data_IF_623111329677
#
_entry.id   IF_623111329677
#
_cell.length_a   1.000
_cell.length_b   1.000
_cell.length_c   1.000
_cell.angle_alpha   90.00
_cell.angle_beta   90.00
_cell.angle_gamma   90.00
#
_symmetry.space_group_name_H-M   'P 1'
#
loop_
_entity.id
_entity.type
_entity.pdbx_description
1 polymer ?
#
# COMPACT_ATOMS: atom_id res chain seq x y z
N UNK A 1 -9.43 4.29 -37.89
CA UNK A 1 -8.95 5.18 -36.82
C UNK A 1 -8.20 4.80 -35.51
N UNK A 2 -7.12 4.71 -35.25
CA UNK A 2 -6.20 3.97 -34.06
C UNK A 2 -6.73 4.50 -33.18
N UNK A 3 -7.50 3.91 -32.07
CA UNK A 3 -7.57 3.93 -30.68
C UNK A 3 -6.56 4.82 -29.87
N UNK A 4 -6.10 5.98 -29.45
CA UNK A 4 -5.13 6.43 -29.09
C UNK A 4 -5.33 5.82 -27.64
N UNK A 5 -4.27 4.78 -27.43
CA UNK A 5 -4.54 4.06 -25.88
C UNK A 5 -4.22 5.34 -24.96
N UNK A 6 -4.60 4.81 -23.90
CA UNK A 6 -4.70 5.94 -22.84
C UNK A 6 -3.24 5.66 -22.14
N UNK A 7 -2.35 6.25 -22.20
CA UNK A 7 -1.02 6.03 -21.51
C UNK A 7 -0.74 7.07 -20.28
N UNK A 8 -0.25 6.71 -18.71
CA UNK A 8 0.21 7.16 -18.21
C UNK A 8 1.41 7.57 -17.59
N UNK A 9 2.10 8.56 -17.72
CA UNK A 9 3.74 8.50 -17.65
C UNK A 9 4.28 8.89 -16.19
N UNK A 10 5.00 8.28 -15.80
CA UNK A 10 6.06 8.48 -14.55
C UNK A 10 4.72 9.18 -13.41
N UNK A 11 4.20 8.37 -13.08
CA UNK A 11 3.08 8.02 -11.80
C UNK A 11 3.50 7.82 -10.53
N UNK A 12 3.83 8.53 -9.48
CA UNK A 12 4.08 8.35 -8.14
C UNK A 12 3.01 7.20 -7.79
N UNK A 13 3.66 5.84 -7.00
CA UNK A 13 3.14 4.78 -6.83
C UNK A 13 3.96 3.87 -5.78
N UNK A 14 3.54 3.04 -4.99
CA UNK A 14 3.95 1.71 -4.47
C UNK A 14 4.10 0.42 -4.88
N UNK A 15 4.50 0.23 -4.88
CA UNK A 15 4.07 -1.94 -4.93
C UNK A 15 3.72 -2.32 -4.08
N UNK A 16 2.70 -3.08 -4.21
CA UNK A 16 1.24 -3.32 -2.54
C UNK A 16 1.45 -4.73 -2.50
N UNK A 17 1.75 -5.36 -3.93
CA UNK A 17 1.12 -7.11 -4.19
C UNK A 17 2.02 -7.11 -5.37
N UNK A 18 2.62 -8.52 -5.59
CA UNK A 18 3.19 -8.76 -6.70
C UNK A 18 2.72 -10.67 -6.99
N UNK A 19 2.66 -10.94 -8.41
CA UNK A 19 2.47 -12.75 -8.17
C UNK A 19 2.46 -12.91 -9.42
N UNK A 20 3.40 -13.76 -9.63
CA UNK A 20 3.84 -14.77 -10.67
C UNK A 20 2.43 -14.41 -12.08
N UNK A 21 2.88 -14.31 -12.74
CA UNK A 21 1.94 -14.43 -14.25
C UNK A 21 2.20 -15.08 -15.27
N UNK A 22 3.62 -15.63 -15.69
CA UNK A 22 4.04 -16.33 -16.80
C UNK A 22 5.23 -17.10 -16.25
N UNK A 23 6.28 -17.46 -17.31
CA UNK A 23 7.39 -17.48 -17.34
C UNK A 23 8.19 -16.23 -16.70
N UNK A 24 7.59 -15.28 -17.73
CA UNK A 24 8.90 -13.94 -17.67
C UNK A 24 8.01 -12.80 -16.90
N UNK A 25 7.03 -13.14 -16.90
CA UNK A 25 5.96 -11.95 -16.46
C UNK A 25 5.14 -11.54 -15.18
N UNK A 26 5.29 -11.25 -13.88
CA UNK A 26 4.43 -10.58 -13.16
C UNK A 26 3.50 -9.80 -13.44
N UNK A 27 2.57 -10.14 -12.55
CA UNK A 27 1.14 -9.13 -12.32
C UNK A 27 1.74 -8.16 -10.78
N UNK A 28 1.23 -7.15 -11.06
CA UNK A 28 1.67 -6.12 -9.81
C UNK A 28 0.09 -5.80 -9.74
N UNK A 29 0.35 -5.19 -8.23
CA UNK A 29 -0.99 -4.64 -7.82
C UNK A 29 -0.36 -3.13 -7.19
N UNK A 30 -0.26 -2.21 -7.69
CA UNK A 30 0.51 -0.72 -7.21
C UNK A 30 -0.86 0.08 -6.74
N UNK A 31 -0.34 0.90 -5.83
CA UNK A 31 -1.25 2.06 -5.57
C UNK A 31 -0.65 3.31 -6.15
N UNK A 32 -1.50 4.23 -6.86
CA UNK A 32 -0.65 5.47 -7.41
C UNK A 32 -1.60 6.46 -6.75
N UNK A 33 -0.69 7.31 -6.58
CA UNK A 33 -1.67 8.79 -6.02
C UNK A 33 -2.28 9.41 -7.01
N UNK A 34 -2.27 9.57 -8.24
CA UNK A 34 -3.62 10.29 -8.86
C UNK A 34 -4.39 8.76 -9.69
N UNK A 35 -4.33 8.16 -9.34
CA UNK A 35 -5.07 6.87 -10.11
C UNK A 35 -5.51 5.39 -9.18
N UNK A 36 -5.33 5.75 -8.39
CA UNK A 36 -5.66 4.81 -7.08
C UNK A 36 -5.14 2.97 -6.97
N UNK A 37 -5.84 2.15 -6.87
CA UNK A 37 -4.89 0.99 -7.26
C UNK A 37 -5.30 0.25 -8.58
N UNK A 38 -4.09 0.52 -9.20
CA UNK A 38 -3.83 -0.30 -10.24
C UNK A 38 -3.33 -1.15 -10.60
N UNK A 39 -3.42 -2.06 -11.02
CA UNK A 39 -3.23 -4.03 -11.65
C UNK A 39 -2.50 -3.48 -13.02
N UNK A 40 -1.42 -3.58 -12.83
CA UNK A 40 -0.15 -4.02 -14.36
C UNK A 40 0.72 -5.46 -14.41
N UNK A 41 0.57 -5.03 -15.74
CA UNK A 41 1.13 -6.54 -16.14
C UNK A 41 2.64 -6.05 -16.47
N UNK A 42 3.62 -6.72 -15.48
CA UNK A 42 5.07 -6.45 -15.93
C UNK A 42 6.11 -7.71 -16.55
N UNK A 43 5.63 -6.93 -17.90
CA UNK A 43 6.38 -8.52 -18.47
C UNK A 43 7.90 -8.34 -19.06
N UNK A 44 8.48 -9.51 -18.82
CA UNK A 44 9.74 -10.11 -18.79
C UNK A 44 10.62 -9.25 -17.14
N UNK A 45 9.49 -8.94 -16.08
CA UNK A 45 9.81 -8.69 -15.13
C UNK A 45 10.60 -9.65 -14.65
N UNK A 46 11.07 -11.07 -14.92
CA UNK A 46 11.43 -12.47 -13.86
C UNK A 46 12.91 -12.48 -15.01
N UNK A 47 12.84 -12.15 -16.05
CA UNK A 47 14.04 -12.59 -16.97
C UNK A 47 15.79 -11.79 -15.79
N UNK A 48 16.42 -12.86 -16.44
CA UNK A 48 17.90 -12.65 -15.48
C UNK A 48 18.51 -11.27 -15.22
N UNK A 49 18.11 -11.01 -16.95
CA UNK A 49 18.72 -9.55 -16.45
C UNK A 49 17.72 -8.49 -16.74
N UNK A 50 16.45 -8.69 -16.15
CA UNK A 50 15.66 -7.40 -16.43
C UNK A 50 15.72 -6.10 -15.08
N UNK A 51 15.51 -5.35 -16.05
CA UNK A 51 15.75 -4.07 -15.75
C UNK A 51 14.21 -3.53 -14.22
N UNK A 52 13.24 -4.58 -14.71
CA UNK A 52 12.03 -4.04 -13.90
C UNK A 52 12.47 -5.04 -12.21
N UNK A 53 13.03 -5.91 -12.60
CA UNK A 53 13.36 -7.22 -10.91
C UNK A 53 13.62 -5.91 -9.64
N UNK A 54 14.74 -5.70 -9.78
CA UNK A 54 15.09 -4.81 -8.91
C UNK A 54 14.21 -3.72 -8.34
N UNK A 55 13.85 -2.86 -9.46
CA UNK A 55 12.75 -1.58 -9.23
C UNK A 55 11.55 -2.02 -8.33
N UNK A 56 10.88 -2.97 -9.02
CA UNK A 56 8.91 -3.47 -8.27
C UNK A 56 9.48 -4.04 -7.09
N UNK A 57 10.20 -3.66 -5.98
CA UNK A 57 10.29 -3.80 -4.44
C UNK A 57 9.60 -2.97 -3.82
N UNK A 58 9.11 -4.16 -3.03
CA UNK A 58 7.70 -3.44 -1.95
C UNK A 58 8.57 -2.14 -1.07
N UNK A 59 7.46 -1.29 -0.36
CA UNK A 59 7.69 -0.11 0.27
C UNK A 59 8.90 1.15 -0.42
N UNK A 60 9.43 0.64 -1.56
CA UNK A 60 9.88 1.60 -2.09
C UNK A 60 9.07 2.46 -3.07
N UNK A 61 10.12 4.34 -2.84
CA UNK A 61 8.95 5.26 -4.12
C UNK A 61 9.15 4.70 -4.98
N UNK A 62 8.17 4.74 -6.08
CA UNK A 62 8.48 4.55 -7.67
C UNK A 62 7.89 5.35 -8.48
N UNK A 63 8.57 5.56 -9.67
CA UNK A 63 7.66 6.43 -10.95
C UNK A 63 7.49 5.01 -11.77
N UNK A 64 6.04 5.61 -12.09
CA UNK A 64 5.92 4.46 -13.14
C UNK A 64 4.83 4.68 -14.11
N UNK A 65 4.92 4.18 -15.46
CA UNK A 65 4.48 4.57 -16.78
C UNK A 65 3.73 3.36 -16.86
N UNK A 66 2.37 3.24 -17.19
CA UNK A 66 1.35 2.00 -18.27
C UNK A 66 0.90 2.64 -19.01
N UNK A 67 0.06 1.53 -19.98
CA UNK A 67 -0.96 1.79 -20.95
C UNK A 67 -1.84 0.93 -21.06
N UNK A 68 -2.96 1.51 -21.93
CA UNK A 68 -3.86 0.51 -21.84
C UNK A 68 -5.53 0.98 -20.89
N UNK A 69 -6.76 0.14 -21.32
CA UNK A 69 -7.77 0.51 -20.69
C UNK A 69 -8.33 -0.35 -20.03
N UNK A 70 -7.89 -1.46 -20.14
CA UNK A 70 -8.75 -2.74 -19.38
C UNK A 70 -7.85 -2.80 -18.07
N UNK A 71 -8.59 -3.85 -17.14
CA UNK A 71 -8.53 -3.66 -15.57
C UNK A 71 -6.96 -4.26 -15.45
N UNK A 72 -6.76 -4.71 -16.04
CA UNK A 72 -4.98 -4.99 -16.51
C UNK A 72 -4.01 -4.45 -17.72
N UNK A 73 -3.37 -3.18 -17.02
CA UNK A 73 -2.94 -2.72 -18.01
C UNK A 73 -1.46 -2.94 -18.15
N UNK A 74 -0.61 -2.49 -18.88
CA UNK A 74 0.57 -3.03 -19.53
C UNK A 74 1.79 -2.36 -18.65
N UNK A 75 2.54 -2.32 -17.95
CA UNK A 75 3.98 -1.39 -17.27
C UNK A 75 4.57 -1.19 -18.33
N UNK A 76 4.93 -0.05 -19.01
CA UNK A 76 6.00 0.46 -19.85
C UNK A 76 7.35 0.93 -19.38
N UNK A 77 7.50 1.52 -17.75
CA UNK A 77 8.58 2.01 -17.42
C UNK A 77 8.20 1.76 -15.88
N UNK A 78 9.17 1.46 -15.54
CA UNK A 78 9.44 1.66 -13.69
C UNK A 78 10.55 2.36 -13.10
N UNK A 79 10.93 3.39 -12.54
CA UNK A 79 12.01 3.61 -11.56
C UNK A 79 11.41 3.68 -10.38
N UNK A 80 13.05 3.93 -9.65
CA UNK A 80 13.11 4.33 -8.43
C UNK A 80 13.27 6.23 -8.15
N UNK A 81 11.93 6.50 -7.08
CA UNK A 81 11.58 7.40 -6.96
C UNK A 81 12.90 8.45 -6.02
N UNK A 82 13.31 7.56 -5.39
CA UNK A 82 14.12 7.41 -4.10
C UNK A 82 14.16 6.17 -3.14
N UNK A 83 14.86 6.22 -2.35
CA UNK A 83 14.93 5.00 -1.38
C UNK A 83 14.61 5.14 -0.15
N UNK A 84 13.65 4.13 0.38
CA UNK A 84 13.08 3.83 1.91
C UNK A 84 13.34 2.85 2.34
N UNK A 85 14.35 2.44 3.29
CA UNK A 85 15.10 1.33 3.75
C UNK A 85 14.25 1.06 5.17
N UNK A 86 13.18 -0.11 4.43
CA UNK A 86 12.15 -0.12 5.90
C UNK A 86 12.61 -1.78 6.39
N UNK A 87 12.97 -1.72 7.74
CA UNK A 87 13.47 -2.69 8.40
C UNK A 87 13.16 -3.48 9.69
N UNK A 88 13.28 -4.58 10.14
CA UNK A 88 13.37 -5.12 11.04
C UNK A 88 11.26 -5.14 11.46
N UNK A 89 10.80 -5.03 12.48
CA UNK A 89 9.49 -5.03 12.87
C UNK A 89 8.74 -4.14 12.04
N UNK A 90 9.14 -2.86 11.53
CA UNK A 90 8.65 -2.11 10.54
C UNK A 90 8.04 -2.57 9.39
N UNK A 91 8.54 -3.53 8.80
CA UNK A 91 8.09 -4.68 7.70
C UNK A 91 6.94 -5.02 7.81
N UNK A 92 6.27 -5.86 9.23
CA UNK A 92 5.08 -6.02 9.51
C UNK A 92 4.23 -4.63 9.15
N UNK A 93 4.58 -3.45 9.81
CA UNK A 93 3.51 -2.13 9.97
C UNK A 93 3.54 -1.71 8.13
N UNK A 94 4.36 -2.26 7.51
CA UNK A 94 3.97 -1.79 5.93
C UNK A 94 3.21 -2.60 5.58
N UNK A 95 3.56 -4.20 5.67
CA UNK A 95 2.60 -5.01 5.19
C UNK A 95 1.13 -5.49 5.38
N UNK A 96 0.94 -4.74 7.09
CA UNK A 96 -0.71 -4.24 7.18
C UNK A 96 -1.05 -3.29 6.88
N UNK A 97 -0.27 -2.16 6.29
CA UNK A 97 -0.91 -0.71 5.23
C UNK A 97 -1.30 -1.53 4.27
N UNK A 98 -0.47 -2.16 3.26
CA UNK A 98 -0.56 -2.20 2.12
C UNK A 98 -2.06 -3.45 1.91
N UNK A 99 -2.32 -4.56 2.87
CA UNK A 99 -3.35 -5.37 3.30
C UNK A 99 -4.86 -4.38 3.55
N UNK A 100 -4.51 -3.21 4.21
CA UNK A 100 -6.01 -2.42 4.43
C UNK A 100 -6.26 -2.17 2.98
N UNK A 101 -5.06 -1.33 2.11
CA UNK A 101 -5.53 -0.53 0.97
C UNK A 101 -6.15 -1.50 0.51
N UNK A 102 -5.17 -2.83 0.02
CA UNK A 102 -5.96 -4.02 -0.86
C UNK A 102 -7.36 -4.40 -0.33
N UNK A 103 -7.54 -4.10 0.98
CA UNK A 103 -9.21 -5.33 1.29
C UNK A 103 -10.20 -3.34 1.54
N UNK A 104 -10.27 -2.11 1.42
CA UNK A 104 -10.98 -0.96 1.96
C UNK A 104 -11.36 0.05 0.79
N UNK A 105 -9.82 -0.07 -0.37
CA UNK A 105 -9.89 0.80 -1.40
C UNK A 105 -10.30 0.19 -2.91
N UNK A 106 -11.14 0.69 -3.70
CA UNK A 106 -11.73 0.25 -4.55
C UNK A 106 -10.52 0.32 -5.40
N UNK A 107 -10.61 -0.32 -6.95
CA UNK A 107 -9.56 -0.12 -8.03
C UNK A 107 -9.76 1.06 -8.63
N UNK A 108 -8.84 1.49 -9.13
CA UNK A 108 -8.80 2.88 -9.97
C UNK A 108 -9.77 3.90 -9.53
N UNK A 109 -9.77 4.10 -8.53
CA UNK A 109 -10.57 5.02 -7.45
C UNK A 109 -8.90 6.16 -6.58
N UNK A 110 -8.77 7.07 -7.32
CA UNK A 110 -7.95 7.69 -6.37
C UNK A 110 -8.33 8.45 -5.08
N UNK A 111 -7.26 7.88 -4.28
CA UNK A 111 -7.03 8.67 -2.81
C UNK A 111 -6.00 9.09 -2.33
N UNK A 112 -5.83 10.68 -2.82
CA UNK A 112 -4.27 11.03 -2.62
C UNK A 112 -4.28 11.55 -1.34
N UNK A 113 -4.91 11.63 -0.26
CA UNK A 113 -5.22 11.86 1.07
C UNK A 113 -4.29 10.41 1.68
N UNK A 114 -5.03 9.86 1.37
CA UNK A 114 -4.70 8.16 1.69
C UNK A 114 -3.04 7.84 1.48
N UNK A 115 -2.95 8.44 -0.01
CA UNK A 115 -1.57 7.41 -0.36
C UNK A 115 -1.00 8.61 0.50
N UNK A 116 -0.65 9.92 0.26
CA UNK A 116 0.07 11.00 1.50
C UNK A 116 0.54 10.43 3.04
N UNK A 117 -0.98 10.10 3.79
CA UNK A 117 -0.39 9.68 4.76
C UNK A 117 0.38 7.97 4.88
N UNK A 118 -0.01 7.21 4.19
CA UNK A 118 0.78 5.93 3.97
C UNK A 118 2.26 6.50 3.79
N UNK A 119 2.37 7.57 2.88
CA UNK A 119 4.00 7.72 2.53
C UNK A 119 4.25 8.19 3.95
N UNK A 120 3.75 9.12 4.53
CA UNK A 120 4.65 9.69 5.78
C UNK A 120 4.66 8.84 6.66
N UNK A 121 3.86 7.67 6.81
CA UNK A 121 3.98 6.55 7.58
C UNK A 121 5.01 5.55 7.64
N UNK A 122 5.16 5.45 6.19
CA UNK A 122 6.35 4.71 5.47
C UNK A 122 7.81 5.76 6.07
N UNK A 123 7.76 6.84 5.82
CA UNK A 123 8.97 7.18 6.16
C UNK A 123 9.11 7.42 7.31
N UNK A 124 7.79 7.97 8.54
CA UNK A 124 8.40 7.74 9.73
C UNK A 124 8.87 6.41 10.63
N UNK A 125 8.24 4.91 9.84
CA UNK A 125 8.70 3.48 10.08
C UNK A 125 10.22 3.56 9.69
N UNK A 126 10.39 3.93 9.06
CA UNK A 126 12.12 4.05 8.06
C UNK A 126 13.07 4.63 8.85
N UNK A 127 12.34 5.73 9.80
CA UNK A 127 13.29 6.32 10.62
C UNK A 127 13.53 5.90 12.18
N UNK A 128 12.33 4.99 12.39
CA UNK A 128 12.82 4.33 13.30
C UNK A 128 11.79 5.08 14.95
N UNK A 129 10.56 6.02 14.06
CA UNK A 129 9.98 6.15 14.89
C UNK A 129 8.79 5.20 15.79
N UNK A 130 8.08 5.24 16.62
CA UNK A 130 7.32 4.36 17.27
C UNK A 130 6.34 4.25 16.15
N UNK A 131 6.11 3.12 16.05
CA UNK A 131 4.98 2.34 14.60
C UNK A 131 3.81 2.81 15.16
N UNK A 132 3.61 2.94 15.92
CA UNK A 132 1.74 3.80 16.60
C UNK A 132 1.24 4.25 16.39
N UNK A 133 2.05 5.40 16.33
CA UNK A 133 0.87 7.18 15.69
C UNK A 133 1.25 7.23 14.51
N UNK A 134 2.06 6.82 14.06
CA UNK A 134 2.56 6.61 12.47
C UNK A 134 0.90 5.64 11.71
N UNK A 135 1.44 4.46 12.70
CA UNK A 135 0.20 3.55 11.55
C UNK A 135 -1.58 3.89 12.52
N UNK A 136 -1.70 4.66 13.51
CA UNK A 136 -2.87 5.27 13.81
C UNK A 136 -3.57 6.26 13.15
N UNK A 137 -2.45 7.25 12.69
CA UNK A 137 -2.67 8.55 11.88
C UNK A 137 -2.97 7.99 10.25
N UNK A 138 -2.67 6.66 9.71
CA UNK A 138 -2.57 6.15 8.35
C UNK A 138 -4.53 5.91 8.57
N UNK A 139 -4.33 4.50 9.85
CA UNK A 139 -5.78 4.11 9.65
C UNK A 139 -6.90 4.96 9.56
N UNK A 140 -6.76 6.20 10.89
CA UNK A 140 -7.67 7.27 10.70
C UNK A 140 -8.06 7.93 9.52
N UNK A 141 -6.95 8.16 8.99
CA UNK A 141 -7.56 9.03 7.41
C UNK A 141 -7.51 8.26 6.23
N UNK A 142 -7.37 6.77 6.27
CA UNK A 142 -8.31 5.64 5.10
C UNK A 142 -9.68 5.61 5.50
N UNK A 143 -9.63 4.86 7.35
CA UNK A 143 -11.48 5.25 7.90
C UNK A 143 -12.27 6.55 7.22
N UNK A 144 -11.68 7.56 7.46
CA UNK A 144 -12.27 8.87 7.12
C UNK A 144 -13.24 9.05 5.80
N UNK A 145 -11.60 8.98 4.37
CA UNK A 145 -11.49 8.86 3.07
C UNK A 145 -12.63 7.94 2.03
N UNK A 146 -12.34 7.37 3.20
CA UNK A 146 -13.52 5.49 2.84
C UNK A 146 -15.00 5.88 3.70
N UNK A 147 -15.01 6.94 3.69
CA UNK A 147 -16.27 7.20 4.24
C UNK A 147 -16.97 6.37 5.80
N UNK A 148 -15.85 5.71 6.64
CA UNK A 148 -15.95 5.06 7.76
C UNK A 148 -15.12 5.35 8.69
N UNK A 149 -15.42 6.87 8.83
CA UNK A 149 -14.74 7.59 9.49
C UNK A 149 -15.49 7.70 10.92
N UNK A 150 -14.43 8.38 12.16
CA UNK A 150 -15.24 8.42 13.39
C UNK A 150 -15.65 9.26 13.47
N UNK A 151 -16.95 9.75 14.33
CA UNK A 151 -17.42 11.12 15.18
C UNK A 151 -16.82 11.08 16.51
N UNK A 152 -15.76 11.78 16.14
CA UNK A 152 -15.00 12.68 17.26
C UNK A 152 -13.65 13.38 16.53
N UNK A 153 -13.10 14.20 17.24
CA UNK A 153 -12.01 15.20 17.02
C UNK A 153 -11.27 14.55 16.51
N UNK A 154 -10.36 14.99 15.58
CA UNK A 154 -9.14 14.25 15.14
C UNK A 154 -8.05 14.03 16.60
N UNK A 155 -7.39 12.81 16.84
CA UNK A 155 -6.63 12.66 18.36
C UNK A 155 -5.62 13.13 18.01
N UNK A 156 -4.56 13.65 18.94
CA UNK A 156 -3.35 13.77 18.96
C UNK A 156 -2.48 12.44 18.82
N UNK A 157 -2.29 12.13 17.63
CA UNK A 157 -1.70 10.66 17.48
C UNK A 157 -0.13 10.27 18.00
N UNK A 158 0.35 11.40 18.50
CA UNK A 158 1.64 10.86 19.68
C UNK A 158 1.43 10.89 21.25
N UNK A 159 0.39 11.13 21.23
CA UNK A 159 -0.25 11.17 22.80
C UNK A 159 -0.36 9.47 23.19
N UNK A 160 0.90 8.91 24.09
CA UNK A 160 0.96 8.01 24.33
C UNK A 160 -0.10 7.70 25.52
N UNK A 161 -0.48 7.91 26.04
CA UNK A 161 -1.75 7.58 27.22
C UNK A 161 -2.84 7.38 26.30
N UNK A 162 -3.83 8.15 25.55
CA UNK A 162 -4.49 7.91 24.42
C UNK A 162 -4.78 7.03 23.36
N UNK A 163 -3.16 6.51 23.09
CA UNK A 163 -2.93 5.18 22.08
C UNK A 163 -3.35 4.04 22.51
N UNK A 164 -3.58 3.65 23.28
CA UNK A 164 -4.27 2.32 23.57
C UNK A 164 -6.08 2.31 23.06
N UNK A 165 -6.64 3.32 23.37
CA UNK A 165 -8.09 3.48 23.21
C UNK A 165 -8.14 3.62 21.63
N UNK A 166 -7.11 4.57 21.40
CA UNK A 166 -7.47 5.25 20.30
C UNK A 166 -7.25 3.84 18.98
N UNK A 167 -5.72 3.11 19.28
CA UNK A 167 -6.01 1.62 18.62
C UNK A 167 -7.02 0.65 18.63
N UNK A 168 -7.61 0.49 20.07
CA UNK A 168 -8.77 -0.59 20.14
C UNK A 168 -9.86 -0.14 19.00
N UNK A 169 -10.12 1.63 19.05
CA UNK A 169 -11.50 1.98 18.62
C UNK A 169 -11.48 1.87 17.22
N UNK A 170 -10.08 2.33 16.59
CA UNK A 170 -9.86 1.92 15.16
C UNK A 170 -9.87 0.81 14.63
N UNK A 171 -9.41 -0.14 15.37
CA UNK A 171 -9.12 -1.77 15.19
C UNK A 171 -10.81 -2.02 15.12
N UNK A 172 -11.67 -1.86 16.08
CA UNK A 172 -12.79 -2.64 15.66
C UNK A 172 -13.90 -1.95 14.42
N UNK A 173 -13.68 -0.34 14.06
CA UNK A 173 -13.94 0.26 13.01
C UNK A 173 -13.39 -0.24 11.89
N UNK A 174 -12.21 -0.46 11.86
CA UNK A 174 -11.50 -1.74 10.30
C UNK A 174 -12.35 -2.71 10.54
N UNK A 175 -12.41 -3.66 11.74
CA UNK A 175 -13.16 -5.14 11.34
C UNK A 175 -14.40 -4.84 11.20
N UNK A 176 -15.47 -3.93 11.53
CA UNK A 176 -16.68 -3.93 11.08
C UNK A 176 -16.89 -3.60 9.45
N UNK A 177 -15.39 -3.15 9.02
CA UNK A 177 -16.34 -2.62 7.60
C UNK A 177 -15.06 -3.64 6.39
N UNK A 178 -14.24 -5.02 7.15
CA UNK A 178 -13.54 -6.05 6.68
C UNK A 178 -14.44 -7.33 6.36
N UNK A 179 -16.03 -6.80 6.48
CA UNK A 179 -16.62 -7.82 5.87
C UNK A 179 -16.67 -9.21 6.02
N UNK A 180 -15.80 -9.58 7.58
CA UNK A 180 -15.19 -11.36 7.54
C UNK A 180 -14.12 -11.40 6.42
N UNK A 181 -13.33 -10.96 6.10
CA UNK A 181 -11.66 -10.53 5.14
C UNK A 181 -10.68 -10.66 6.03
N UNK A 182 -10.62 -11.67 7.18
CA UNK A 182 -9.49 -11.79 8.13
C UNK A 182 -8.41 -11.02 7.58
N UNK A 183 -7.43 -10.06 8.16
CA UNK A 183 -6.08 -10.04 7.64
C UNK A 183 -4.73 -10.86 7.73
N UNK A 184 -4.36 -11.38 7.02
CA UNK A 184 -3.41 -12.38 6.47
C UNK A 184 -2.27 -11.77 7.85
N UNK A 185 -1.82 -10.60 7.81
CA UNK A 185 -0.68 -10.08 8.63
C UNK A 185 -0.83 -10.71 10.00
N UNK A 186 -2.18 -10.42 10.57
CA UNK A 186 -2.88 -10.93 11.60
C UNK A 186 -2.32 -12.71 12.01
N UNK A 187 -3.21 -13.31 10.66
CA UNK A 187 -2.56 -14.34 10.67
C UNK A 187 -1.20 -14.96 11.16
N UNK A 188 -0.39 -14.59 10.37
CA UNK A 188 1.16 -14.25 10.31
C UNK A 188 1.87 -14.08 11.68
N UNK A 189 1.55 -12.61 12.24
CA UNK A 189 1.83 -12.61 13.60
C UNK A 189 1.46 -13.59 14.85
N UNK A 190 0.44 -13.77 14.74
CA UNK A 190 -0.32 -14.68 15.33
C UNK A 190 0.55 -16.63 15.42
N UNK A 191 0.69 -16.51 14.28
CA UNK A 191 1.60 -17.68 14.22
C UNK A 191 2.83 -17.70 14.77
N UNK A 192 3.27 -16.47 14.49
CA UNK A 192 4.66 -16.23 14.94
C UNK A 192 4.72 -16.24 16.72
N UNK A 193 3.81 -16.03 17.12
CA UNK A 193 3.85 -15.86 18.94
C UNK A 193 3.79 -16.95 19.19
N UNK A 194 3.22 -18.40 18.16
CA UNK A 194 3.53 -20.18 18.50
C UNK A 194 4.42 -20.28 18.76
N UNK A 195 6.04 -19.41 18.36
CA UNK A 195 7.08 -20.07 17.86
C UNK A 195 7.78 -19.62 18.77
N UNK A 196 7.47 -18.96 20.21
CA UNK A 196 8.40 -18.03 20.84
C UNK A 196 7.70 -18.75 22.41
#
# INVERSE_FOLDING_TARGET
>A
MSKRQSRVQDAHAYLLHATSWSETSVIAQVFARQYGIVTVVAKGAKRPYSVLRPILSAFQPLLLSWSGQGEIKTLTRAETAGLLPLQGRSLMSGWYMNELLLKLLGKEDPHAGVFDAYVDALVQLAQGSSATGALRRFEWILLDETGYGIETPVPDFNDRAAEPALRKMLHERINEHLENRALSTRKVLLSLQRFS
#
